data_IF_977808399472
#
_entry.id   IF_977808399472
#
_cell.length_a   1.000
_cell.length_b   1.000
_cell.length_c   1.000
_cell.angle_alpha   90.00
_cell.angle_beta   90.00
_cell.angle_gamma   90.00
#
_symmetry.space_group_name_H-M   'P 1'
#
loop_
_entity.id
_entity.type
_entity.pdbx_description
1 polymer ?
#
# COMPACT_ATOMS: atom_id res chain seq x y z
N UNK A 1 16.36 -0.04 36.24
CA UNK A 1 15.85 -0.42 34.98
C UNK A 1 16.73 -1.66 34.34
N UNK A 2 16.51 -3.04 34.50
CA UNK A 2 17.28 -3.93 34.12
C UNK A 2 17.70 -4.11 32.73
N UNK A 3 19.23 -4.30 32.29
CA UNK A 3 19.37 -4.62 30.89
C UNK A 3 19.23 -4.97 29.55
N UNK A 4 18.57 -6.06 30.61
CA UNK A 4 17.71 -6.93 30.06
C UNK A 4 15.85 -6.85 29.09
N UNK A 5 15.73 -5.32 29.96
CA UNK A 5 14.83 -5.13 29.24
C UNK A 5 14.68 -3.71 27.98
N UNK A 6 16.09 -3.68 28.13
CA UNK A 6 16.58 -2.24 27.33
C UNK A 6 16.56 -3.06 25.74
N UNK A 7 17.16 -3.86 25.72
CA UNK A 7 17.46 -5.02 24.75
C UNK A 7 15.53 -5.44 24.20
N UNK A 8 15.10 -6.18 25.05
CA UNK A 8 14.10 -6.34 24.43
C UNK A 8 13.00 -5.12 23.91
N UNK A 9 13.15 -3.99 24.23
CA UNK A 9 12.94 -2.82 23.94
C UNK A 9 13.42 -2.35 22.81
N UNK A 10 14.62 -2.65 22.01
CA UNK A 10 15.49 -2.92 20.78
C UNK A 10 14.86 -3.56 19.58
N UNK A 11 14.68 -5.01 20.20
CA UNK A 11 14.86 -6.17 19.52
C UNK A 11 13.32 -6.49 19.50
N UNK A 12 12.58 -5.56 18.94
CA UNK A 12 10.74 -5.63 18.63
C UNK A 12 11.42 -6.72 17.41
N UNK A 13 10.42 -7.33 17.34
CA UNK A 13 10.09 -8.41 15.54
C UNK A 13 9.58 -7.62 14.90
N UNK A 14 10.02 -6.87 13.52
CA UNK A 14 10.48 -6.04 12.36
C UNK A 14 8.47 -6.61 12.18
N UNK A 15 7.35 -6.04 12.24
CA UNK A 15 6.05 -6.69 11.75
C UNK A 15 6.07 -6.42 10.46
N UNK A 16 6.48 -7.62 9.89
CA UNK A 16 7.00 -7.99 8.49
C UNK A 16 5.52 -7.94 7.44
N UNK A 17 4.52 -8.18 7.97
CA UNK A 17 2.70 -8.09 7.68
C UNK A 17 2.84 -7.12 7.72
N UNK A 18 3.40 -6.02 8.25
CA UNK A 18 2.90 -4.81 8.58
C UNK A 18 3.45 -3.82 7.28
N UNK A 19 4.94 -3.97 7.14
CA UNK A 19 5.42 -3.67 6.14
C UNK A 19 5.25 -4.00 4.76
N UNK A 20 4.75 -5.16 4.50
CA UNK A 20 4.56 -5.63 3.46
C UNK A 20 2.99 -5.02 2.56
N UNK A 21 1.99 -4.67 3.87
CA UNK A 21 1.10 -4.11 3.45
C UNK A 21 1.24 -2.69 3.35
N UNK A 22 1.96 -2.13 3.81
CA UNK A 22 2.58 -0.72 3.39
C UNK A 22 2.77 -0.74 1.91
N UNK A 23 3.82 -1.35 1.70
CA UNK A 23 4.89 -1.51 0.49
C UNK A 23 3.63 -1.85 -0.76
N UNK A 24 2.89 -3.09 -0.35
CA UNK A 24 1.87 -2.86 -2.03
C UNK A 24 1.11 -2.16 -1.43
N UNK A 25 0.44 -1.79 -0.34
CA UNK A 25 -0.67 -0.51 -0.55
C UNK A 25 0.23 0.24 -1.28
N UNK A 26 1.49 0.71 -1.47
CA UNK A 26 2.39 1.76 -2.33
C UNK A 26 2.38 1.25 -3.71
N UNK A 27 2.21 0.30 -4.15
CA UNK A 27 2.29 -0.09 -5.27
C UNK A 27 0.35 0.17 -6.04
N UNK A 28 -0.20 -0.18 -5.27
CA UNK A 28 -1.13 -0.37 -5.65
C UNK A 28 -1.79 1.20 -5.70
N UNK A 29 -1.16 2.12 -4.60
CA UNK A 29 -1.91 3.20 -4.98
C UNK A 29 -1.49 4.17 -5.98
N UNK A 30 0.01 3.97 -6.35
CA UNK A 30 0.97 4.77 -7.56
C UNK A 30 0.42 4.22 -8.86
N UNK A 31 0.41 2.34 -9.06
CA UNK A 31 -0.64 2.51 -10.36
C UNK A 31 -1.51 2.35 -10.51
N UNK A 32 -2.76 2.60 -9.51
CA UNK A 32 -3.78 2.65 -9.66
C UNK A 32 -4.30 4.76 -9.86
N UNK A 33 -2.89 5.03 -9.87
CA UNK A 33 -2.94 6.43 -10.00
C UNK A 33 -2.73 6.35 -11.17
N UNK A 34 -1.83 5.74 -11.69
CA UNK A 34 -1.56 6.04 -13.23
C UNK A 34 -2.26 5.51 -14.09
N UNK A 35 -2.96 4.14 -13.93
CA UNK A 35 -4.43 3.68 -14.61
C UNK A 35 -5.17 4.51 -14.56
N UNK A 36 -5.67 5.06 -13.82
CA UNK A 36 -6.83 6.34 -13.44
C UNK A 36 -6.52 7.64 -14.33
N UNK A 37 -5.09 8.28 -14.18
CA UNK A 37 -4.45 9.48 -15.22
C UNK A 37 -4.34 8.59 -16.49
N UNK A 38 -4.25 7.88 -17.03
CA UNK A 38 -3.88 7.12 -18.15
C UNK A 38 -4.44 8.10 -19.30
N UNK A 39 -5.54 8.71 -19.45
CA UNK A 39 -6.71 9.05 -20.30
C UNK A 39 -5.74 10.39 -20.24
N UNK A 40 -5.23 10.75 -19.37
CA UNK A 40 -4.67 12.59 -19.66
C UNK A 40 -3.18 12.42 -19.50
N UNK A 41 -2.40 11.32 -19.70
CA UNK A 41 -0.83 11.07 -20.02
C UNK A 41 -0.69 10.70 -21.04
N UNK A 42 -2.10 10.40 -21.82
CA UNK A 42 -1.88 10.07 -23.25
C UNK A 42 -1.27 8.40 -23.11
N UNK A 43 -1.75 7.84 -22.35
CA UNK A 43 -1.30 6.31 -22.10
C UNK A 43 -2.74 5.85 -23.30
N UNK A 44 -2.02 5.18 -24.16
CA UNK A 44 -3.04 4.25 -25.20
C UNK A 44 -3.02 2.93 -24.89
N UNK A 45 -3.68 2.62 -24.17
CA UNK A 45 -4.42 1.34 -23.27
C UNK A 45 -5.03 0.94 -23.96
N UNK A 46 -4.74 -0.17 -25.53
CA UNK A 46 -5.74 -0.80 -26.14
C UNK A 46 -6.51 -2.10 -26.04
N UNK A 47 -6.23 -2.54 -24.66
CA UNK A 47 -7.29 -3.46 -24.30
C UNK A 47 -6.35 -3.61 -22.32
N UNK A 48 -7.46 -4.02 -21.26
CA UNK A 48 -8.99 -3.30 -21.69
C UNK A 48 -9.70 -2.09 -22.22
N UNK A 49 -11.00 -2.16 -22.32
CA UNK A 49 -11.23 -0.83 -23.03
C UNK A 49 -10.94 0.49 -21.32
N UNK A 50 -10.69 1.62 -22.01
CA UNK A 50 -9.95 2.73 -21.39
C UNK A 50 -10.97 3.20 -20.11
N UNK A 51 -12.69 2.82 -20.37
CA UNK A 51 -13.42 3.25 -19.54
C UNK A 51 -13.41 2.20 -17.83
N UNK A 52 -12.68 1.00 -18.30
CA UNK A 52 -12.72 -0.31 -17.48
C UNK A 52 -11.19 0.02 -16.71
N UNK A 53 -10.59 0.60 -17.30
CA UNK A 53 -9.03 0.72 -16.66
C UNK A 53 -9.34 1.97 -16.27
N UNK A 54 -9.87 2.69 -16.44
CA UNK A 54 -9.94 4.16 -15.64
C UNK A 54 -10.44 3.42 -14.02
N UNK A 55 -11.75 3.04 -14.06
CA UNK A 55 -12.09 2.19 -13.05
C UNK A 55 -11.29 1.39 -12.27
N UNK A 56 -10.70 0.59 -12.81
CA UNK A 56 -9.89 -0.30 -12.40
C UNK A 56 -8.65 0.46 -11.61
N UNK A 57 -8.02 1.56 -12.18
CA UNK A 57 -7.18 2.25 -11.24
C UNK A 57 -7.30 2.97 -10.30
N UNK A 58 -9.04 3.43 -10.28
CA UNK A 58 -9.68 4.13 -9.07
C UNK A 58 -9.87 2.92 -8.07
N UNK A 59 -10.11 2.34 -8.55
CA UNK A 59 -10.26 1.24 -7.72
C UNK A 59 -9.26 0.65 -6.83
N UNK A 60 -8.30 0.22 -7.61
CA UNK A 60 -6.51 -0.04 -7.25
C UNK A 60 -6.57 0.77 -6.30
N UNK A 61 -6.35 2.38 -6.52
CA UNK A 61 -5.68 3.62 -5.68
C UNK A 61 -6.74 3.31 -4.49
N UNK A 62 -7.80 3.33 -4.14
CA UNK A 62 -8.63 3.06 -3.35
C UNK A 62 -8.48 2.11 -2.55
N UNK A 63 -8.19 1.50 -2.91
CA UNK A 63 -7.74 -0.04 -2.40
C UNK A 63 -6.12 -0.14 -1.91
N UNK A 64 -5.38 0.65 -2.33
CA UNK A 64 -3.68 0.57 -1.91
C UNK A 64 -4.12 1.68 -0.59
N UNK A 65 -4.47 2.69 -0.57
CA UNK A 65 -4.93 3.42 0.46
C UNK A 65 -5.49 3.25 1.75
N UNK A 66 -6.55 2.35 1.58
CA UNK A 66 -6.45 1.29 2.74
C UNK A 66 -5.70 0.07 3.12
N UNK A 67 -4.78 -0.49 1.76
CA UNK A 67 -4.25 -1.13 2.87
C UNK A 67 -2.95 -0.18 3.49
N UNK A 68 -2.30 0.27 3.09
CA UNK A 68 -1.41 1.45 3.59
C UNK A 68 -2.05 1.81 5.22
N UNK A 69 -3.30 2.05 5.33
CA UNK A 69 -3.85 2.54 6.48
C UNK A 69 -4.44 1.01 7.32
N UNK A 70 -4.29 0.27 6.39
CA UNK A 70 -4.38 -1.24 7.14
C UNK A 70 -2.98 -1.45 7.79
N UNK A 71 -1.87 -1.22 6.94
CA UNK A 71 -0.46 -1.47 7.44
C UNK A 71 0.06 -0.91 7.86
N UNK A 72 0.34 0.72 8.67
CA UNK A 72 -0.02 1.76 9.52
C UNK A 72 -0.84 1.12 10.99
N UNK A 73 -1.92 0.72 10.66
CA UNK A 73 -2.51 0.39 11.96
C UNK A 73 -1.94 -0.92 12.77
N UNK A 74 -1.72 -2.00 11.86
CA UNK A 74 -0.80 -3.31 12.07
C UNK A 74 0.59 -2.91 12.75
N UNK A 75 1.18 -2.10 12.38
CA UNK A 75 2.73 -1.81 12.62
C UNK A 75 2.78 -0.73 14.11
N UNK A 76 1.04 0.13 14.52
CA UNK A 76 1.31 0.90 15.65
C UNK A 76 0.57 -0.60 17.08
N UNK A 77 -0.55 -1.24 16.39
CA UNK A 77 -0.40 -2.01 17.47
C UNK A 77 -0.62 -3.43 16.83
N UNK A 78 0.93 -3.94 16.93
CA UNK A 78 1.70 -5.49 17.01
C UNK A 78 0.69 -6.33 18.11
N UNK A 79 -0.40 -6.93 17.75
CA UNK A 79 -1.21 -7.72 18.59
C UNK A 79 -0.04 -8.93 19.34
#
# INVERSE_FOLDING_TARGET
MSIQEDFRKKNKPVNVKAVFDIVMGFIYLVMGAVLALSKYLGLEITFPPPDVVIVFGIAAFVYGAFRIFRGVKTYNNPS
#
